data_IF_886234847213
#
_entry.id   IF_886234847213
#
_cell.length_a   1.000
_cell.length_b   1.000
_cell.length_c   1.000
_cell.angle_alpha   90.00
_cell.angle_beta   90.00
_cell.angle_gamma   90.00
#
_symmetry.space_group_name_H-M   'P 1'
#
loop_
_entity.id
_entity.type
_entity.pdbx_description
1 polymer ?
#
# COMPACT_ATOMS: atom_id res chain seq x y z
N UNK A 1 8.51 -16.10 -12.00
CA UNK A 1 7.58 -15.28 -12.58
C UNK A 1 7.36 -13.89 -11.35
N UNK A 2 6.98 -14.28 -10.14
CA UNK A 2 6.69 -13.17 -9.29
C UNK A 2 7.72 -12.29 -9.42
N UNK A 3 9.11 -12.35 -9.28
CA UNK A 3 9.72 -10.84 -9.37
C UNK A 3 9.28 -9.71 -10.60
N UNK A 4 9.46 -10.46 -12.11
CA UNK A 4 9.26 -10.11 -13.13
C UNK A 4 7.80 -8.49 -12.82
N UNK A 5 6.55 -9.47 -11.88
CA UNK A 5 5.40 -8.78 -11.66
C UNK A 5 5.79 -7.01 -10.97
N UNK A 6 6.33 -7.31 -9.63
CA UNK A 6 7.37 -6.54 -9.03
C UNK A 6 7.57 -5.57 -10.10
N UNK A 7 8.85 -5.94 -10.76
CA UNK A 7 9.23 -4.56 -11.82
C UNK A 7 8.71 -4.27 -12.42
N UNK A 8 7.40 -4.88 -12.96
CA UNK A 8 6.73 -4.28 -13.95
C UNK A 8 5.16 -3.29 -13.05
N UNK A 9 5.31 -3.85 -11.95
CA UNK A 9 4.42 -2.76 -11.00
C UNK A 9 5.51 -1.35 -11.05
N UNK A 10 6.59 -1.29 -10.27
CA UNK A 10 7.28 -0.23 -10.00
C UNK A 10 7.77 0.27 -11.20
N UNK A 11 8.21 -0.50 -12.13
CA UNK A 11 8.62 0.51 -13.18
C UNK A 11 7.47 1.34 -13.78
N UNK A 12 6.15 0.48 -14.32
CA UNK A 12 5.02 1.21 -14.42
C UNK A 12 4.50 2.83 -13.50
N UNK A 13 4.33 2.81 -12.52
CA UNK A 13 4.40 3.64 -11.67
C UNK A 13 5.06 5.18 -11.34
N UNK A 14 6.14 4.65 -11.82
CA UNK A 14 7.63 5.36 -11.70
C UNK A 14 7.01 6.07 -13.27
N UNK A 15 7.07 5.62 -14.48
CA UNK A 15 6.47 6.53 -15.35
C UNK A 15 5.46 7.10 -15.40
N UNK A 16 4.13 6.30 -14.52
CA UNK A 16 3.29 7.20 -15.45
C UNK A 16 3.34 8.51 -14.61
N UNK A 17 4.33 8.57 -13.23
CA UNK A 17 4.23 9.79 -12.17
C UNK A 17 4.91 10.54 -13.15
N UNK A 18 5.77 10.40 -13.84
CA UNK A 18 6.94 11.39 -14.97
C UNK A 18 6.47 11.72 -16.01
N UNK A 19 5.49 10.91 -16.56
CA UNK A 19 3.81 11.74 -17.31
C UNK A 19 3.07 12.41 -16.73
N UNK A 20 2.67 12.58 -15.96
CA UNK A 20 1.90 12.86 -14.96
C UNK A 20 2.96 14.94 -14.40
N UNK A 21 3.59 14.68 -14.53
CA UNK A 21 4.94 15.64 -13.82
C UNK A 21 5.31 16.13 -15.13
N UNK A 22 5.64 15.85 -16.42
CA UNK A 22 6.23 16.65 -17.42
C UNK A 22 5.47 16.96 -18.39
N UNK A 23 4.00 16.41 -18.66
CA UNK A 23 3.13 16.56 -19.79
C UNK A 23 3.58 15.41 -20.61
N UNK A 24 4.35 14.87 -20.87
CA UNK A 24 4.91 14.02 -21.89
C UNK A 24 4.36 12.86 -21.76
N UNK A 25 3.39 12.12 -22.87
CA UNK A 25 2.60 10.95 -22.96
C UNK A 25 3.39 10.05 -23.75
N UNK A 26 4.40 10.47 -24.45
CA UNK A 26 4.72 9.54 -25.71
C UNK A 26 6.43 9.34 -25.04
N UNK A 27 6.66 7.56 -25.06
CA UNK A 27 8.00 7.26 -24.71
C UNK A 27 8.82 7.80 -25.43
N UNK A 28 9.03 7.98 -26.32
CA UNK A 28 10.29 8.55 -27.19
C UNK A 28 10.79 10.04 -26.70
N UNK A 29 9.47 10.95 -26.40
CA UNK A 29 9.77 12.48 -25.72
C UNK A 29 10.31 12.47 -24.48
N UNK A 30 9.77 11.12 -24.03
CA UNK A 30 10.30 11.22 -22.47
C UNK A 30 11.93 11.18 -22.57
N UNK A 31 12.43 10.14 -23.12
CA UNK A 31 13.51 9.70 -23.38
C UNK A 31 14.27 10.60 -24.00
N UNK A 32 14.36 11.88 -24.90
CA UNK A 32 14.61 12.74 -25.60
C UNK A 32 14.94 14.00 -24.40
N UNK A 33 13.68 13.93 -23.55
CA UNK A 33 14.30 14.94 -22.64
C UNK A 33 14.88 14.86 -21.75
N UNK A 34 14.82 12.94 -20.86
CA UNK A 34 15.37 12.60 -19.94
C UNK A 34 17.08 12.36 -19.99
N UNK A 35 17.23 11.36 -21.32
CA UNK A 35 17.72 10.54 -21.66
C UNK A 35 18.50 10.62 -23.04
N UNK A 36 18.70 11.68 -23.77
CA UNK A 36 18.63 12.21 -25.42
C UNK A 36 20.32 11.53 -25.58
N UNK A 37 21.30 10.97 -24.89
CA UNK A 37 22.63 10.61 -25.18
C UNK A 37 22.01 8.86 -25.41
N UNK A 38 20.82 8.28 -25.41
CA UNK A 38 20.49 7.26 -25.40
C UNK A 38 19.77 6.81 -26.50
N UNK A 39 19.32 8.13 -27.31
CA UNK A 39 18.52 8.04 -28.20
C UNK A 39 19.90 7.74 -29.95
N UNK A 40 20.05 6.77 -30.24
CA UNK A 40 20.99 7.02 -31.59
C UNK A 40 19.73 6.84 -33.14
N UNK A 41 20.43 7.41 -33.86
CA UNK A 41 19.61 7.54 -35.50
C UNK A 41 20.16 6.12 -36.01
N UNK A 42 19.02 5.17 -36.84
CA UNK A 42 19.66 4.05 -37.74
C UNK A 42 20.37 5.02 -39.14
N UNK A 43 20.37 4.48 -40.04
CA UNK A 43 20.38 4.48 -41.43
C UNK A 43 19.57 5.58 -42.38
N UNK A 44 18.84 5.43 -41.53
CA UNK A 44 17.35 6.26 -42.64
C UNK A 44 17.15 7.39 -41.57
N UNK A 45 17.76 7.57 -40.46
CA UNK A 45 17.79 9.08 -39.31
C UNK A 45 16.59 8.68 -38.53
N UNK A 46 15.93 7.33 -38.58
CA UNK A 46 15.07 6.77 -37.38
C UNK A 46 15.54 7.14 -36.08
N UNK A 47 14.91 7.89 -35.28
CA UNK A 47 15.82 7.86 -33.87
C UNK A 47 15.32 6.54 -32.92
N UNK A 48 16.04 5.20 -32.31
CA UNK A 48 15.77 4.23 -31.33
C UNK A 48 16.21 4.27 -30.12
N UNK A 49 14.93 4.00 -29.30
CA UNK A 49 15.21 4.05 -27.89
C UNK A 49 15.06 2.61 -27.19
N UNK A 50 15.84 1.64 -27.76
CA UNK A 50 15.14 0.46 -27.44
C UNK A 50 14.98 0.27 -25.77
N UNK A 51 15.85 1.24 -24.62
CA UNK A 51 15.78 0.83 -23.39
C UNK A 51 14.47 1.56 -22.39
N UNK A 52 13.71 2.69 -23.05
CA UNK A 52 12.75 3.78 -23.12
C UNK A 52 11.10 2.41 -22.63
N UNK A 53 11.66 2.12 -24.30
CA UNK A 53 10.45 0.64 -24.97
C UNK A 53 10.48 -0.24 -23.60
N UNK A 54 11.49 -0.83 -23.19
CA UNK A 54 11.82 -1.93 -22.26
C UNK A 54 11.34 -1.28 -20.89
N UNK A 55 11.61 -0.15 -20.61
CA UNK A 55 10.83 0.23 -19.38
C UNK A 55 8.91 0.45 -19.08
N UNK A 56 8.76 0.96 -20.31
CA UNK A 56 7.37 0.71 -20.78
C UNK A 56 6.72 -0.61 -20.54
N UNK A 57 7.20 -1.68 -21.30
CA UNK A 57 7.08 -2.53 -21.19
C UNK A 57 6.98 -3.49 -20.00
N UNK A 58 7.83 -2.63 -19.02
CA UNK A 58 8.15 -3.26 -17.51
C UNK A 58 9.33 -4.78 -17.47
N UNK A 59 9.86 -4.58 -18.74
CA UNK A 59 11.04 -5.66 -19.29
C UNK A 59 12.19 -5.44 -18.34
N UNK A 60 12.60 -3.64 -18.19
CA UNK A 60 13.73 -3.39 -17.45
C UNK A 60 13.40 -2.60 -16.59
N UNK A 61 14.39 -2.39 -15.24
CA UNK A 61 14.26 -1.29 -14.67
C UNK A 61 15.20 0.13 -14.75
N UNK A 62 15.16 1.10 -15.07
CA UNK A 62 16.24 2.20 -15.22
C UNK A 62 17.35 2.24 -14.14
N UNK A 63 18.43 2.96 -14.24
CA UNK A 63 19.46 2.50 -13.31
C UNK A 63 19.10 3.91 -12.69
N UNK A 64 19.90 3.50 -11.11
CA UNK A 64 19.67 4.47 -10.27
C UNK A 64 20.88 6.17 -11.27
N UNK A 65 21.79 6.27 -11.85
CA UNK A 65 21.61 7.24 -12.67
C UNK A 65 21.16 7.60 -13.60
N UNK A 66 20.12 6.90 -14.04
CA UNK A 66 19.22 7.71 -14.74
C UNK A 66 17.84 8.34 -14.03
N UNK A 67 17.80 7.55 -13.19
CA UNK A 67 16.51 7.74 -11.68
C UNK A 67 17.10 9.15 -11.13
N UNK A 68 18.16 9.20 -11.15
CA UNK A 68 18.85 10.12 -10.13
C UNK A 68 18.64 11.43 -11.33
N UNK A 69 19.09 11.78 -12.15
CA UNK A 69 18.97 12.67 -13.64
C UNK A 69 17.56 12.91 -13.84
N UNK A 70 16.50 11.85 -13.87
CA UNK A 70 15.05 12.15 -13.77
C UNK A 70 14.34 12.95 -12.60
N UNK A 71 14.82 12.82 -11.52
CA UNK A 71 14.39 13.08 -10.14
C UNK A 71 14.96 14.76 -10.13
N UNK A 72 16.49 14.82 -10.49
CA UNK A 72 16.94 16.17 -10.66
C UNK A 72 15.88 16.83 -11.36
N UNK A 73 15.73 16.54 -12.42
CA UNK A 73 14.87 17.45 -13.62
C UNK A 73 13.47 17.39 -13.61
N UNK A 74 13.18 16.91 -12.28
CA UNK A 74 11.16 16.70 -11.67
C UNK A 74 11.44 17.26 -9.93
N UNK A 75 11.67 17.64 -9.18
CA UNK A 75 11.87 17.68 -8.19
C UNK A 75 10.44 17.10 -7.02
N UNK A 76 9.41 17.17 -8.16
CA UNK A 76 8.23 16.65 -7.69
C UNK A 76 8.01 15.61 -7.68
N UNK A 77 8.76 14.53 -8.57
CA UNK A 77 8.77 13.34 -8.33
C UNK A 77 9.19 12.58 -6.92
N UNK A 78 8.13 12.01 -6.95
CA UNK A 78 8.56 11.10 -5.26
C UNK A 78 8.25 9.65 -5.25
N UNK A 79 7.95 9.13 -6.22
CA UNK A 79 8.26 7.43 -6.43
C UNK A 79 9.67 6.97 -6.59
N UNK A 80 10.06 6.69 -5.19
CA UNK A 80 11.46 5.70 -5.42
C UNK A 80 10.97 4.09 -6.15
N UNK A 81 11.77 4.61 -7.58
CA UNK A 81 11.39 2.73 -7.88
C UNK A 81 12.90 2.07 -7.46
N UNK A 82 13.62 2.42 -6.93
CA UNK A 82 15.15 1.59 -6.34
C UNK A 82 14.73 1.48 -4.59
N UNK A 83 13.67 2.11 -3.91
CA UNK A 83 13.42 1.68 -2.84
C UNK A 83 13.73 -0.01 -2.16
N UNK A 84 14.28 0.06 -0.79
CA UNK A 84 15.04 -1.27 0.04
C UNK A 84 13.01 -2.56 -0.12
N UNK A 85 11.80 -1.71 -0.11
CA UNK A 85 11.05 -2.90 -0.16
C UNK A 85 10.88 -3.86 -1.48
N UNK A 86 11.05 -3.09 -2.62
CA UNK A 86 11.33 -4.08 -3.63
C UNK A 86 12.44 -5.16 -3.95
N UNK A 87 13.02 -4.94 -2.83
CA UNK A 87 13.95 -6.06 -2.73
C UNK A 87 12.90 -7.01 -1.84
N UNK A 88 12.76 -6.91 -0.83
CA UNK A 88 11.85 -7.50 -0.14
C UNK A 88 11.00 -8.87 -0.91
N UNK A 89 10.01 -7.60 -1.89
CA UNK A 89 8.67 -7.71 -2.41
C UNK A 89 9.56 -8.96 -3.79
N UNK A 90 10.70 -8.69 -3.88
CA UNK A 90 10.76 -9.70 -4.94
C UNK A 90 11.64 -10.97 -4.40
N UNK A 91 12.23 -10.80 -3.47
CA UNK A 91 12.94 -11.95 -2.52
C UNK A 91 12.49 -11.93 -0.81
N UNK A 92 11.24 -12.61 -0.56
CA UNK A 92 10.47 -12.82 0.54
C UNK A 92 11.32 -13.37 1.75
N UNK A 93 12.51 -13.94 1.29
CA UNK A 93 13.72 -14.41 2.39
C UNK A 93 14.94 -14.12 1.81
N UNK A 94 15.68 -12.63 2.04
CA UNK A 94 16.35 -11.92 1.60
C UNK A 94 17.27 -12.70 3.13
N UNK A 95 18.62 -12.68 3.52
CA UNK A 95 19.73 -13.04 4.40
C UNK A 95 19.25 -11.97 5.49
N UNK A 96 19.94 -12.58 6.81
CA UNK A 96 19.73 -11.33 7.86
C UNK A 96 20.60 -10.42 7.87
N UNK A 97 21.91 -10.77 6.53
CA UNK A 97 23.10 -9.58 6.85
C UNK A 97 22.16 -8.27 5.60
N UNK A 98 21.55 -9.05 4.68
CA UNK A 98 20.98 -7.99 3.88
C UNK A 98 19.83 -7.03 4.54
N UNK A 99 18.93 -7.76 5.56
CA UNK A 99 18.22 -6.79 6.36
C UNK A 99 18.99 -5.67 7.03
N UNK A 100 20.09 -5.94 7.83
CA UNK A 100 21.07 -5.19 8.46
C UNK A 100 21.43 -4.13 7.62
N UNK A 101 21.64 -4.28 6.67
CA UNK A 101 22.29 -3.43 5.37
C UNK A 101 21.34 -2.74 5.03
N UNK A 102 19.94 -3.51 5.14
CA UNK A 102 18.73 -2.18 4.35
C UNK A 102 18.56 -1.23 5.46
N UNK A 103 18.66 -1.60 6.54
CA UNK A 103 18.05 -1.06 8.47
C UNK A 103 19.33 -0.13 8.15
N UNK A 104 20.51 -0.48 8.28
CA UNK A 104 20.83 0.73 8.19
C UNK A 104 21.07 2.32 7.25
N UNK A 105 20.43 1.91 5.96
CA UNK A 105 20.18 2.80 5.50
C UNK A 105 18.97 3.87 5.61
N UNK A 106 18.19 3.55 6.36
CA UNK A 106 16.84 4.20 6.72
C UNK A 106 17.34 4.97 7.89
N UNK A 107 16.51 6.01 7.50
CA UNK A 107 16.84 7.01 8.69
C UNK A 107 16.52 7.08 10.08
N UNK A 108 16.91 7.83 10.92
CA UNK A 108 17.00 7.59 12.22
C UNK A 108 15.58 7.48 13.34
N UNK A 109 14.62 8.16 12.75
CA UNK A 109 13.63 7.88 12.83
C UNK A 109 12.43 7.04 12.85
N UNK A 110 13.16 6.08 11.23
CA UNK A 110 12.15 4.75 10.98
C UNK A 110 12.94 3.87 11.81
N UNK A 111 14.56 3.79 12.45
CA UNK A 111 15.40 2.61 12.54
C UNK A 111 14.76 2.96 14.34
N UNK A 112 14.37 4.26 15.17
CA UNK A 112 13.72 4.10 16.27
C UNK A 112 12.41 3.73 16.45
N UNK A 113 11.40 3.76 15.57
CA UNK A 113 10.50 3.21 15.36
C UNK A 113 10.43 1.41 15.09
N UNK A 114 11.35 0.98 14.66
CA UNK A 114 11.31 -0.27 14.03
C UNK A 114 12.01 -1.28 15.61
N UNK A 115 13.01 -0.54 16.91
CA UNK A 115 13.77 -0.58 17.77
C UNK A 115 12.29 -0.89 19.15
N UNK A 116 11.52 0.11 18.79
CA UNK A 116 10.22 0.20 19.58
C UNK A 116 9.26 -0.81 19.34
N UNK A 117 9.20 -1.12 17.91
CA UNK A 117 7.80 -2.31 17.12
C UNK A 117 8.86 -3.53 17.84
N UNK A 118 9.80 -3.95 17.83
CA UNK A 118 10.82 -5.08 18.57
C UNK A 118 10.89 -5.46 20.13
N UNK A 119 10.70 -4.18 20.80
CA UNK A 119 10.70 -4.08 22.26
C UNK A 119 9.17 -4.43 22.39
N UNK A 120 8.57 -3.97 22.17
CA UNK A 120 7.13 -3.42 22.86
C UNK A 120 6.31 -4.29 22.49
N UNK A 121 5.04 -4.98 23.19
CA UNK A 121 3.76 -5.20 22.57
C UNK A 121 3.29 -5.06 21.79
N UNK A 122 2.35 -5.52 20.67
CA UNK A 122 1.89 -4.68 19.62
C UNK A 122 0.10 -5.28 19.76
N UNK A 123 -0.52 -4.66 20.23
CA UNK A 123 -2.14 -5.17 20.51
C UNK A 123 -2.66 -4.39 19.62
N UNK A 124 -2.48 -3.69 18.53
CA UNK A 124 -3.18 -3.54 17.11
C UNK A 124 -3.65 -4.33 16.47
N UNK A 125 -4.62 -4.32 15.76
CA UNK A 125 -5.68 -5.16 15.22
C UNK A 125 -6.45 -4.23 14.05
N UNK A 126 -6.23 -2.79 14.11
CA UNK A 126 -6.69 -2.09 13.16
C UNK A 126 -5.36 -0.36 13.41
N UNK A 127 -6.15 0.01 12.01
CA UNK A 127 -5.26 1.29 11.97
C UNK A 127 -6.00 2.25 13.10
N UNK A 128 -5.23 2.90 13.46
CA UNK A 128 -5.68 3.75 14.55
C UNK A 128 -4.90 5.17 14.55
N UNK A 129 -5.54 6.33 15.36
CA UNK A 129 -5.18 7.38 15.69
C UNK A 129 -3.47 7.04 16.23
N UNK A 130 -3.57 6.44 17.66
CA UNK A 130 -2.56 6.20 18.41
C UNK A 130 -1.69 5.11 17.62
N UNK A 131 -1.65 4.17 16.90
CA UNK A 131 -0.85 3.24 15.92
C UNK A 131 0.06 4.38 15.23
N UNK A 132 -0.57 5.35 14.72
CA UNK A 132 0.15 5.93 13.43
C UNK A 132 0.99 6.90 14.10
N UNK A 133 0.07 7.65 15.28
CA UNK A 133 1.47 8.70 16.16
C UNK A 133 2.63 8.00 16.52
N UNK A 134 2.46 6.83 17.28
CA UNK A 134 3.33 6.20 18.34
C UNK A 134 4.59 5.57 17.67
N UNK A 135 4.06 5.14 16.08
CA UNK A 135 5.50 4.82 15.34
C UNK A 135 5.40 5.64 14.63
N UNK A 136 5.26 6.67 14.90
CA UNK A 136 5.70 8.51 13.52
C UNK A 136 5.10 8.10 11.67
N UNK A 137 4.10 7.07 11.97
CA UNK A 137 4.10 6.63 10.78
C UNK A 137 3.09 8.08 9.89
N UNK A 138 3.01 8.85 10.53
CA UNK A 138 2.33 10.32 9.51
C UNK A 138 3.82 11.18 9.01
N UNK A 139 4.91 10.52 9.20
CA UNK A 139 6.02 10.95 8.91
C UNK A 139 7.04 10.17 7.59
N UNK A 140 6.26 9.38 7.33
CA UNK A 140 7.15 8.31 6.78
C UNK A 140 5.90 8.11 5.25
N UNK A 141 6.81 7.71 4.48
CA UNK A 141 6.22 7.45 3.14
C UNK A 141 5.47 6.02 2.86
N UNK A 142 4.36 5.62 1.99
CA UNK A 142 4.09 4.71 2.20
C UNK A 142 4.82 3.19 2.17
N UNK A 143 5.98 3.29 1.07
CA UNK A 143 7.10 2.18 1.28
C UNK A 143 7.69 1.56 2.22
N UNK A 144 8.24 3.30 3.01
CA UNK A 144 9.06 3.44 4.38
C UNK A 144 8.04 2.82 5.49
N UNK A 145 6.74 3.00 5.98
CA UNK A 145 5.91 2.26 6.66
C UNK A 145 6.16 0.66 6.57
N UNK A 146 5.27 0.58 5.38
CA UNK A 146 5.17 -0.83 5.08
C UNK A 146 6.58 -1.64 5.23
N UNK A 147 7.51 -1.28 4.69
CA UNK A 147 8.99 -1.93 5.36
C UNK A 147 9.12 -2.40 6.53
N UNK A 148 8.84 -1.12 7.23
CA UNK A 148 9.06 -0.83 8.70
C UNK A 148 8.26 -2.09 9.33
N UNK A 149 6.99 -2.15 9.04
CA UNK A 149 6.11 -3.18 10.09
C UNK A 149 6.37 -4.19 9.24
N UNK A 150 6.69 -4.65 8.06
CA UNK A 150 7.19 -6.20 7.62
C UNK A 150 8.23 -6.61 8.16
N UNK A 151 9.44 -5.81 8.40
CA UNK A 151 10.55 -5.95 9.28
C UNK A 151 10.36 -6.71 10.94
N UNK A 152 9.49 -5.53 11.33
CA UNK A 152 8.84 -5.94 12.52
C UNK A 152 8.00 -6.98 12.88
N UNK A 153 7.35 -7.26 11.53
CA UNK A 153 6.34 -8.61 11.54
C UNK A 153 7.17 -10.20 11.50
N UNK A 154 8.35 -9.78 10.77
CA UNK A 154 9.30 -10.87 10.13
C UNK A 154 9.97 -11.07 11.99
N UNK A 155 10.91 -10.14 12.58
CA UNK A 155 11.31 -10.41 13.88
C UNK A 155 10.53 -11.23 14.80
N UNK A 156 9.15 -10.80 14.83
CA UNK A 156 7.78 -11.55 15.63
C UNK A 156 7.39 -12.97 15.66
N UNK A 157 7.32 -13.29 14.34
CA UNK A 157 7.47 -14.72 13.88
C UNK A 157 8.00 -15.77 14.48
N UNK A 158 9.39 -15.39 15.50
CA UNK A 158 10.04 -16.50 16.10
C UNK A 158 9.59 -16.04 17.72
N UNK A 159 9.20 -15.03 17.86
CA UNK A 159 8.54 -14.46 19.25
C UNK A 159 7.30 -15.52 19.56
N UNK A 160 6.89 -15.99 20.87
CA UNK A 160 5.30 -16.38 20.98
C UNK A 160 4.86 -15.13 21.74
N UNK A 161 3.62 -14.76 20.76
CA UNK A 161 2.84 -13.93 20.67
C UNK A 161 2.02 -13.48 19.84
N UNK A 162 0.50 -13.47 19.62
CA UNK A 162 -0.16 -12.80 18.63
C UNK A 162 0.38 -11.63 17.29
N UNK A 163 1.73 -11.06 18.15
CA UNK A 163 2.28 -9.82 17.45
C UNK A 163 2.48 -9.76 15.75
N UNK A 164 2.65 -11.18 15.36
CA UNK A 164 2.86 -11.11 14.12
C UNK A 164 1.44 -10.98 12.88
N UNK A 165 0.79 -12.13 13.82
CA UNK A 165 -0.58 -12.22 13.48
C UNK A 165 -1.48 -10.35 13.20
N UNK A 166 -1.77 -9.38 14.73
CA UNK A 166 -1.83 -8.18 14.45
C UNK A 166 -0.70 -7.15 13.29
N UNK A 167 0.44 -7.27 13.37
CA UNK A 167 1.14 -6.41 12.05
C UNK A 167 0.69 -6.80 10.91
N UNK A 168 0.25 -8.24 10.91
CA UNK A 168 -0.40 -8.94 9.21
C UNK A 168 -2.18 -7.79 8.75
N UNK A 169 -2.47 -7.73 10.35
CA UNK A 169 -3.85 -6.99 10.25
C UNK A 169 -3.48 -5.68 9.38
N UNK A 170 -2.83 -5.00 9.91
CA UNK A 170 -2.14 -3.49 9.95
C UNK A 170 -1.41 -3.42 8.38
N UNK A 171 -0.68 -4.57 8.49
CA UNK A 171 -0.15 -4.60 6.64
C UNK A 171 -1.30 -4.54 5.56
N UNK A 172 -2.17 -5.28 5.65
CA UNK A 172 -3.31 -5.59 4.98
C UNK A 172 -4.03 -4.17 4.59
N UNK A 173 -4.05 -3.54 5.61
CA UNK A 173 -4.85 -2.38 5.83
C UNK A 173 -3.99 -0.66 5.21
N UNK A 174 -2.93 -1.04 5.54
CA UNK A 174 -2.03 0.19 5.50
C UNK A 174 -2.12 0.88 4.15
N UNK A 175 -2.90 0.78 3.11
CA UNK A 175 -2.88 1.44 1.85
C UNK A 175 -4.33 2.34 2.29
N UNK A 176 -4.69 2.05 3.29
CA UNK A 176 -6.15 2.87 3.69
C UNK A 176 -5.98 4.56 4.21
N UNK A 177 -4.66 4.46 4.81
CA UNK A 177 -4.26 5.72 5.48
C UNK A 177 -2.67 6.28 4.43
N UNK A 178 -2.43 5.94 3.37
CA UNK A 178 -1.32 6.28 1.96
C UNK A 178 -2.09 6.04 0.88
N UNK A 179 -3.62 7.05 0.65
CA UNK A 179 -4.44 6.73 -0.44
C UNK A 179 -3.60 7.56 -1.87
N UNK A 180 -3.18 8.84 -0.79
CA UNK A 180 -2.05 9.84 -1.85
C UNK A 180 -0.91 9.06 -2.31
N UNK A 181 -0.76 8.42 -1.84
CA UNK A 181 0.82 8.07 -2.76
C UNK A 181 0.96 7.39 -3.63
N UNK A 182 2.20 7.70 -4.35
CA UNK A 182 1.84 7.59 -6.43
C UNK A 182 1.92 6.13 -6.68
N UNK A 183 1.86 5.07 -5.50
CA UNK A 183 1.54 3.93 -5.93
C UNK A 183 -0.14 3.34 -6.06
N UNK A 184 -0.96 4.50 -5.42
CA UNK A 184 -2.06 4.27 -4.97
C UNK A 184 -2.72 5.24 -5.98
N UNK A 185 -2.65 6.50 -6.46
CA UNK A 185 -3.08 7.64 -7.16
C UNK A 185 -2.77 7.59 -9.24
N UNK A 186 -1.95 6.68 -9.17
CA UNK A 186 -1.63 6.80 -10.97
C UNK A 186 -1.57 5.23 -11.31
N UNK A 187 -2.61 4.73 -10.84
CA UNK A 187 -3.65 3.06 -11.21
C UNK A 187 -5.38 3.09 -10.99
N UNK A 188 -5.20 2.66 -11.46
CA UNK A 188 -7.18 2.24 -11.90
C UNK A 188 -7.36 1.30 -10.68
N UNK A 189 -8.23 0.77 -10.77
CA UNK A 189 -8.81 -0.43 -9.84
C UNK A 189 -8.49 -1.89 -10.35
N UNK A 190 -8.30 -1.93 -11.62
CA UNK A 190 -7.76 -3.09 -11.53
C UNK A 190 -6.19 -3.16 -11.52
N UNK A 191 -5.46 -2.13 -11.41
CA UNK A 191 -3.83 -2.37 -11.43
C UNK A 191 -3.99 -1.91 -9.75
N UNK A 192 -4.68 -1.73 -9.00
CA UNK A 192 -4.63 -1.73 -7.83
C UNK A 192 -5.08 -3.16 -7.30
N UNK A 193 -5.58 -3.65 -7.80
CA UNK A 193 -5.90 -5.16 -7.39
C UNK A 193 -5.01 -5.90 -7.54
N UNK A 194 -4.53 -6.14 -8.77
CA UNK A 194 -3.49 -6.57 -9.21
C UNK A 194 -1.83 -6.18 -8.52
N UNK A 195 -1.80 -4.79 -7.69
CA UNK A 195 -0.44 -4.23 -7.18
C UNK A 195 -0.94 -5.14 -5.90
N UNK A 196 -1.94 -5.18 -5.33
CA UNK A 196 -2.45 -5.61 -3.95
C UNK A 196 -2.21 -6.84 -3.75
N UNK A 197 -2.71 -7.75 -5.18
CA UNK A 197 -2.14 -9.42 -4.94
C UNK A 197 -0.67 -9.96 -4.82
N UNK A 198 -0.12 -9.14 -5.72
CA UNK A 198 1.12 -9.35 -6.07
C UNK A 198 2.22 -9.49 -4.35
N UNK A 199 1.94 -7.96 -3.76
CA UNK A 199 2.31 -7.98 -2.82
C UNK A 199 2.00 -8.57 -1.27
N UNK A 200 0.95 -8.99 -1.35
CA UNK A 200 -0.20 -9.92 -0.23
C UNK A 200 0.97 -11.45 -0.61
N UNK A 201 1.11 -11.73 -2.53
CA UNK A 201 1.72 -13.24 -2.67
C UNK A 201 2.98 -13.13 -2.49
N UNK A 202 3.58 -11.77 -2.32
CA UNK A 202 5.20 -11.55 -2.27
C UNK A 202 5.48 -12.04 -0.48
N UNK A 203 4.83 -11.69 0.13
CA UNK A 203 4.90 -11.49 1.39
C UNK A 203 4.19 -12.53 2.44
N UNK A 204 3.47 -13.32 1.69
CA UNK A 204 2.41 -14.49 2.40
C UNK A 204 1.62 -13.99 3.51
N UNK A 205 1.19 -12.75 2.97
CA UNK A 205 0.10 -11.96 4.60
C UNK A 205 -0.91 -12.64 4.37
N UNK A 206 -1.49 -13.67 4.04
CA UNK A 206 -2.82 -14.39 3.57
C UNK A 206 -2.26 -16.07 3.58
N UNK A 207 -2.36 -17.12 4.57
CA UNK A 207 -1.96 -18.63 4.30
C UNK A 207 -2.32 -19.24 5.50
N UNK A 208 -1.48 -20.56 5.35
CA UNK A 208 -1.44 -21.76 6.29
C UNK A 208 -0.58 -21.01 7.69
N UNK A 209 0.18 -20.29 7.50
CA UNK A 209 1.28 -20.16 8.86
C UNK A 209 0.21 -18.97 9.80
N UNK A 210 -0.89 -17.89 9.05
CA UNK A 210 -1.52 -16.70 9.65
C UNK A 210 -3.25 -17.07 9.83
N UNK A 211 -3.24 -18.39 9.50
CA UNK A 211 -4.71 -19.05 9.18
C UNK A 211 -5.95 -17.72 9.20
N UNK A 212 -5.99 -17.72 7.89
CA UNK A 212 -7.06 -17.24 6.75
C UNK A 212 -7.04 -15.06 7.23
N UNK A 213 -6.55 -14.97 7.85
CA UNK A 213 -6.66 -13.61 7.41
C UNK A 213 -6.38 -12.71 6.29
N UNK A 214 -7.54 -12.26 6.23
CA UNK A 214 -7.76 -11.47 4.69
C UNK A 214 -8.41 -10.17 4.81
N UNK A 215 -7.97 -9.45 4.01
CA UNK A 215 -8.54 -8.27 3.23
C UNK A 215 -8.97 -8.27 1.90
N UNK A 216 -9.97 -8.85 1.57
CA UNK A 216 -10.49 -8.88 -0.01
C UNK A 216 -10.14 -7.77 -0.76
N UNK A 217 -9.38 -7.81 -1.82
CA UNK A 217 -8.66 -6.82 -2.66
C UNK A 217 -9.57 -6.17 -3.17
N UNK A 218 -10.98 -6.63 -3.72
CA UNK A 218 -11.92 -5.89 -4.31
C UNK A 218 -12.22 -4.92 -3.11
N UNK A 219 -12.59 -5.17 -1.97
CA UNK A 219 -13.16 -4.37 -0.71
C UNK A 219 -11.85 -3.74 -0.65
N UNK A 220 -10.93 -3.56 0.28
CA UNK A 220 -9.61 -2.93 -0.29
C UNK A 220 -9.74 -1.71 -0.75
N UNK A 221 -9.99 -1.81 -2.26
CA UNK A 221 -10.02 -0.94 -3.43
C UNK A 221 -10.98 -0.13 -2.99
N UNK A 222 -12.04 -0.20 -3.09
CA UNK A 222 -13.60 0.44 -2.45
C UNK A 222 -12.98 0.98 -1.24
N UNK A 223 -12.44 0.41 -0.56
CA UNK A 223 -12.24 1.10 0.81
C UNK A 223 -11.21 2.43 0.67
N UNK A 224 -10.28 2.02 0.01
CA UNK A 224 -9.43 3.25 -0.74
C UNK A 224 -10.12 4.04 -1.15
N UNK A 225 -10.90 3.88 -2.24
CA UNK A 225 -12.09 4.99 -2.52
C UNK A 225 -12.98 5.55 -1.67
N UNK A 226 -13.43 4.94 -0.46
CA UNK A 226 -14.41 5.52 0.80
C UNK A 226 -13.29 6.50 1.40
N UNK A 227 -11.72 5.90 1.66
CA UNK A 227 -11.19 7.04 2.25
C UNK A 227 -11.38 8.43 1.48
N UNK A 228 -10.55 8.31 -0.11
CA UNK A 228 -10.60 9.37 -1.29
C UNK A 228 -12.01 10.28 -0.95
N UNK A 229 -13.17 9.89 -0.50
CA UNK A 229 -14.33 10.36 -0.48
C UNK A 229 -14.10 11.29 0.71
N UNK A 230 -13.69 10.65 2.31
CA UNK A 230 -13.90 10.79 3.38
C UNK A 230 -13.15 12.75 3.08
N UNK A 231 -11.65 11.96 2.57
CA UNK A 231 -10.86 13.46 2.10
C UNK A 231 -11.45 14.42 1.68
N UNK A 232 -12.13 14.39 0.38
CA UNK A 232 -12.25 15.40 -0.74
C UNK A 232 -13.63 16.16 0.28
N UNK A 233 -14.61 15.37 0.81
CA UNK A 233 -15.71 16.23 1.36
C UNK A 233 -15.15 17.17 2.79
N UNK A 234 -14.09 16.42 3.63
CA UNK A 234 -13.24 17.36 4.61
C UNK A 234 -12.75 18.60 4.08
N UNK A 235 -12.11 18.11 3.01
CA UNK A 235 -11.30 19.36 2.26
C UNK A 235 -12.44 20.63 1.74
N UNK A 236 -13.27 20.34 1.03
CA UNK A 236 -14.44 21.18 0.62
C UNK A 236 -15.08 21.74 1.26
N UNK A 237 -15.44 21.10 2.81
CA UNK A 237 -15.90 21.98 3.85
C UNK A 237 -14.46 23.15 4.90
N UNK A 238 -13.29 22.54 4.44
CA UNK A 238 -12.18 23.12 5.17
C UNK A 238 -11.36 22.68 4.54
N UNK A 239 -10.91 23.90 3.62
CA UNK A 239 -9.80 23.81 2.77
C UNK A 239 -8.14 23.90 3.22
N UNK A 240 -7.94 24.75 4.66
CA UNK A 240 -6.95 24.82 4.99
C UNK A 240 -6.80 23.91 6.12
N UNK A 241 -7.60 22.91 6.19
CA UNK A 241 -7.36 21.66 7.41
C UNK A 241 -6.37 19.76 6.98
N UNK A 242 -6.23 19.66 5.87
CA UNK A 242 -5.48 19.00 5.32
C UNK A 242 -4.75 18.86 4.51
N UNK A 243 -3.55 20.01 4.98
CA UNK A 243 -2.39 21.08 3.83
C UNK A 243 -1.50 20.11 3.58
N UNK A 244 -1.20 19.11 4.54
CA UNK A 244 0.12 18.24 4.82
C UNK A 244 -0.62 17.00 4.83
N UNK A 245 0.30 15.27 4.89
CA UNK A 245 0.79 14.53 4.12
C UNK A 245 0.32 14.02 5.99
N UNK A 246 1.02 14.45 6.77
CA UNK A 246 0.43 14.33 8.52
C UNK A 246 -0.82 14.71 8.76
N UNK A 247 -1.43 15.54 8.22
CA UNK A 247 -2.67 15.97 8.55
C UNK A 247 -3.59 14.74 7.97
N UNK A 248 -3.50 14.73 6.70
CA UNK A 248 -4.30 13.40 6.12
C UNK A 248 -3.89 12.16 6.38
N UNK A 249 -3.01 11.89 6.75
CA UNK A 249 -2.67 10.12 7.86
C UNK A 249 -3.72 10.21 9.22
N UNK A 250 -3.49 11.61 9.92
CA UNK A 250 -3.88 11.66 11.33
C UNK A 250 -5.56 11.32 10.77
N UNK A 251 -6.29 12.32 9.86
CA UNK A 251 -7.79 12.34 10.02
C UNK A 251 -7.95 11.03 9.36
N UNK A 252 -7.69 10.60 8.52
CA UNK A 252 -7.70 8.84 8.15
C UNK A 252 -7.49 7.91 9.41
N UNK A 253 -6.50 8.18 9.59
CA UNK A 253 -6.11 6.81 10.97
C UNK A 253 -7.41 7.16 11.92
N UNK A 254 -8.14 8.59 12.66
CA UNK A 254 -9.18 8.74 12.97
C UNK A 254 -10.64 8.06 12.26
N UNK A 255 -10.82 8.06 11.41
CA UNK A 255 -12.30 7.67 11.09
C UNK A 255 -11.52 6.69 10.87
N UNK A 256 -10.72 5.62 10.71
CA UNK A 256 -10.78 3.83 11.04
C UNK A 256 -10.62 3.51 12.64
N UNK A 257 -10.11 4.38 13.62
CA UNK A 257 -10.05 3.63 14.79
C UNK A 257 -11.11 4.50 15.27
N UNK A 258 -11.57 5.26 15.72
CA UNK A 258 -12.60 6.35 16.82
C UNK A 258 -13.98 6.78 15.57
N UNK A 259 -14.26 6.29 14.46
CA UNK A 259 -15.01 6.50 14.26
C UNK A 259 -16.47 6.37 15.35
N UNK A 260 -17.04 7.37 14.99
CA UNK A 260 -18.33 7.01 16.29
C UNK A 260 -19.73 5.57 15.62
N UNK A 261 -18.78 5.59 14.13
CA UNK A 261 -20.10 4.38 13.66
C UNK A 261 -18.54 3.39 13.54
N UNK A 262 -18.57 2.01 14.32
CA UNK A 262 -17.63 1.01 14.82
C UNK A 262 -17.66 0.21 13.22
N UNK A 263 -19.31 0.49 12.41
CA UNK A 263 -19.63 -0.62 11.36
C UNK A 263 -18.19 -0.12 10.27
N UNK A 264 -18.30 0.88 10.40
CA UNK A 264 -16.74 1.64 9.16
C UNK A 264 -15.83 1.30 9.29
N UNK A 265 -15.33 1.18 10.68
CA UNK A 265 -14.07 0.32 11.05
C UNK A 265 -13.99 -0.40 11.10
N UNK A 266 -15.12 -1.32 11.20
CA UNK A 266 -14.91 -3.07 11.32
C UNK A 266 -14.55 -3.26 9.37
N UNK A 267 -15.66 -2.82 8.64
CA UNK A 267 -16.09 -3.06 6.97
C UNK A 267 -14.50 -2.13 6.26
N UNK A 268 -13.83 -1.59 7.01
CA UNK A 268 -12.27 -1.24 6.34
C UNK A 268 -11.33 -2.04 7.32
N UNK A 269 -11.06 -3.03 8.06
CA UNK A 269 -10.12 -3.62 8.63
C UNK A 269 -10.34 -5.15 7.96
N UNK A 270 -9.08 -5.62 8.20
CA UNK A 270 -9.06 -7.18 8.13
C UNK A 270 -9.72 -8.13 8.81
N UNK A 271 -9.58 -9.10 8.56
CA UNK A 271 -10.33 -10.13 9.67
C UNK A 271 -9.69 -11.73 9.01
N UNK A 272 -9.97 -12.54 10.12
CA UNK A 272 -9.92 -14.01 10.26
C UNK A 272 -11.05 -14.08 9.32
N UNK A 273 -10.79 -15.22 7.88
CA UNK A 273 -12.03 -16.14 7.43
C UNK A 273 -11.73 -17.22 8.33
N UNK A 274 -13.17 -17.86 8.05
CA UNK A 274 -13.61 -19.09 9.00
C UNK A 274 -13.20 -20.46 7.99
N UNK A 275 -12.75 -21.26 8.97
CA UNK A 275 -12.30 -22.29 7.96
C UNK A 275 -13.63 -23.21 7.80
N UNK A 276 -13.27 -24.37 6.90
CA UNK A 276 -14.58 -25.07 6.39
C UNK A 276 -15.10 -26.14 7.42
N UNK A 277 -14.85 -26.43 8.83
CA UNK A 277 -14.97 -27.05 10.08
C UNK A 277 -15.07 -26.53 11.62
N UNK A 278 -14.85 -25.12 11.49
CA UNK A 278 -15.42 -24.10 12.67
C UNK A 278 -16.29 -23.73 12.33
N UNK A 279 -17.12 -23.88 11.66
CA UNK A 279 -18.72 -23.17 11.57
C UNK A 279 -19.78 -23.09 12.34
N UNK A 280 -19.80 -24.33 13.31
CA UNK A 280 -20.72 -24.10 14.23
C UNK A 280 -20.42 -24.26 15.83
N UNK A 281 -19.59 -24.02 16.27
CA UNK A 281 -19.27 -23.79 17.43
C UNK A 281 -18.76 -22.31 18.02
N UNK A 282 -18.42 -21.51 17.19
CA UNK A 282 -17.70 -19.86 17.30
C UNK A 282 -18.97 -19.50 17.38
N UNK A 283 -19.98 -19.21 16.67
CA UNK A 283 -21.16 -17.97 16.35
C UNK A 283 -21.89 -17.98 18.10
N UNK A 284 -22.11 -19.42 18.63
CA UNK A 284 -22.80 -18.89 19.60
C UNK A 284 -22.75 -18.65 20.97
N UNK A 285 -20.76 -19.19 21.32
CA UNK A 285 -20.58 -18.75 22.44
C UNK A 285 -19.40 -17.65 22.63
N UNK A 286 -18.57 -17.61 22.13
CA UNK A 286 -17.70 -16.89 22.12
C UNK A 286 -18.46 -14.98 21.28
N UNK A 287 -18.29 -14.05 22.49
CA UNK A 287 -18.98 -12.61 22.27
C UNK A 287 -18.32 -12.43 20.62
N UNK A 288 -18.87 -11.15 19.73
CA UNK A 288 -18.61 -10.44 18.68
C UNK A 288 -16.87 -9.50 18.42
N UNK A 289 -16.53 -10.71 18.06
CA UNK A 289 -15.07 -10.50 17.43
C UNK A 289 -15.07 -9.92 16.58
N UNK A 290 -14.99 -8.03 16.46
CA UNK A 290 -14.95 -7.50 15.29
C UNK A 290 -14.26 -7.78 14.15
N UNK A 291 -13.54 -8.80 14.14
CA UNK A 291 -12.59 -9.91 13.32
C UNK A 291 -12.92 -10.53 12.94
N UNK A 292 -13.81 -11.00 13.06
CA UNK A 292 -14.54 -12.50 12.59
C UNK A 292 -14.98 -12.12 10.84
N UNK A 293 -15.03 -13.15 10.47
CA UNK A 293 -15.74 -12.96 9.03
C UNK A 293 -17.26 -12.42 9.07
N UNK A 294 -17.58 -13.08 9.79
CA UNK A 294 -19.02 -12.91 10.65
C UNK A 294 -19.72 -10.98 10.38
N UNK A 295 -18.99 -10.99 10.92
CA UNK A 295 -19.10 -9.87 11.78
C UNK A 295 -18.54 -8.60 10.57
N UNK A 296 -17.55 -8.82 10.22
CA UNK A 296 -16.94 -8.11 8.97
C UNK A 296 -17.48 -8.23 7.46
N UNK A 297 -18.27 -9.09 7.37
CA UNK A 297 -19.58 -9.04 6.02
C UNK A 297 -20.95 -8.67 6.65
N UNK A 298 -21.26 -9.04 8.06
CA UNK A 298 -22.42 -8.08 8.15
C UNK A 298 -22.13 -6.23 8.08
N UNK A 299 -21.02 -6.26 8.75
CA UNK A 299 -20.72 -4.66 8.86
C UNK A 299 -20.46 -4.15 7.06
N UNK A 300 -19.98 -4.82 6.14
CA UNK A 300 -19.86 -4.20 4.65
C UNK A 300 -21.31 -4.48 4.31
N UNK A 301 -22.09 -5.24 4.60
CA UNK A 301 -23.41 -5.32 3.68
C UNK A 301 -24.52 -3.90 4.46
N UNK A 302 -24.33 -3.65 5.47
CA UNK A 302 -24.74 -2.52 6.37
C UNK A 302 -24.11 -1.38 5.59
N UNK A 303 -22.94 -1.11 5.62
CA UNK A 303 -22.39 0.31 4.84
C UNK A 303 -22.96 0.07 3.33
N UNK A 304 -23.58 -0.69 2.65
CA UNK A 304 -24.88 -0.52 1.68
C UNK A 304 -25.71 0.01 1.33
N UNK A 305 -26.64 -0.56 2.22
CA UNK A 305 -27.90 0.01 3.14
C UNK A 305 -27.71 1.22 3.05
N UNK A 306 -27.51 1.26 4.43
CA UNK A 306 -27.31 2.44 5.28
C UNK A 306 -27.98 3.97 4.80
N UNK A 307 -28.44 4.43 4.52
CA UNK A 307 -28.66 6.31 4.21
C UNK A 307 -27.53 6.96 4.80
N UNK A 308 -26.92 6.98 6.10
CA UNK A 308 -25.61 7.05 6.48
C UNK A 308 -24.55 7.03 5.96
N UNK A 309 -24.24 6.38 5.04
CA UNK A 309 -22.64 5.94 4.25
C UNK A 309 -23.57 6.07 2.69
N UNK A 310 -24.65 6.99 2.17
CA UNK A 310 -25.07 6.86 1.05
C UNK A 310 -24.03 7.85 -0.12
N UNK A 311 -23.14 8.65 0.55
CA UNK A 311 -21.85 9.33 -0.44
C UNK A 311 -21.04 8.32 -0.65
N UNK A 312 -20.92 7.05 -0.15
CA UNK A 312 -20.53 5.57 -0.57
C UNK A 312 -21.01 5.35 -1.79
N UNK A 313 -21.89 5.16 -1.89
CA UNK A 313 -22.92 4.63 -3.12
C UNK A 313 -22.36 4.46 -4.54
N UNK A 314 -20.73 5.30 -4.59
CA UNK A 314 -20.20 5.40 -5.73
C UNK A 314 -19.44 4.30 -5.98
N UNK A 315 -18.84 4.44 -4.91
CA UNK A 315 -17.70 3.59 -4.06
C UNK A 315 -18.00 2.09 -4.32
N UNK A 316 -19.31 1.64 -3.78
CA UNK A 316 -19.81 0.56 -3.75
C UNK A 316 -20.30 -0.30 -4.38
N UNK A 317 -20.55 0.59 -5.67
CA UNK A 317 -20.76 -0.74 -6.96
C UNK A 317 -19.62 -1.38 -6.80
N UNK A 318 -20.48 -2.40 -7.68
CA UNK A 318 -19.25 -4.07 -8.30
C UNK A 318 -19.10 -3.41 -9.69
N UNK A 319 -17.77 -3.29 -9.80
CA UNK A 319 -17.38 -2.84 -11.08
C UNK A 319 -17.14 -4.46 -11.67
N UNK A 320 -17.96 -4.52 -12.21
CA UNK A 320 -18.20 -6.01 -13.48
C UNK A 320 -16.98 -5.45 -14.35
N UNK A 321 -15.95 -6.72 -13.68
CA UNK A 321 -14.91 -6.91 -14.76
C UNK A 321 -15.81 -6.58 -16.59
N UNK A 322 -14.92 -5.56 -17.06
CA UNK A 322 -15.11 -5.52 -18.78
C UNK A 322 -14.42 -6.91 -19.65
#
# INVERSE_FOLDING_TARGET
MHTKVIDQIRTRVWLAEIRSLSGLQAIHALAAQFDPESTWKDGEGIPHQSKWYRYDAGQAIPSKPLTSKVTAALPALSFDIHHPTWTLLRKPAPSQKTIERLVEKMPLLWRQALKTLNSDTFDFRRINLDLVTKYSLTEMGYLDAFLLLELARRNAFNERGGKAENLTFIILALPLVYIDDPLWTLQDASQKKATLHAIVRSLWLSGEHFGFICFPKDRLVQAMAMQRVLLLRHTLNRPRALNSQMKKIRFLANCLGDSPDERYAISTSAFVKEGPVSSHFSSIFFGHDPYAQFVWQWAWNWLKQDPEFSHFASCLKRHTAG
#
